data_IF_068834378454
#
_entry.id   IF_068834378454
#
_cell.length_a   1.000
_cell.length_b   1.000
_cell.length_c   1.000
_cell.angle_alpha   90.00
_cell.angle_beta   90.00
_cell.angle_gamma   90.00
#
_symmetry.space_group_name_H-M   'P 1'
#
loop_
_entity.id
_entity.type
_entity.pdbx_description
1 polymer ?
#
# COMPACT_ATOMS: atom_id res chain seq x y z
N UNK A 1 2.35 -87.06 11.94
CA UNK A 1 1.67 -85.99 12.43
C UNK A 1 1.54 -85.35 11.13
N UNK A 2 0.01 -85.42 10.48
CA UNK A 2 0.17 -84.10 8.89
C UNK A 2 0.25 -83.12 8.93
N UNK A 3 1.50 -82.15 8.39
CA UNK A 3 1.49 -81.00 8.15
C UNK A 3 0.42 -80.45 7.40
N UNK A 4 -0.70 -79.66 8.15
CA UNK A 4 -1.75 -78.62 7.58
C UNK A 4 -1.50 -77.73 6.36
N UNK A 5 -1.44 -77.81 5.06
CA UNK A 5 -1.05 -76.87 4.01
C UNK A 5 -2.25 -76.03 3.86
N UNK A 6 -2.62 -75.04 4.68
CA UNK A 6 -3.62 -73.89 4.02
C UNK A 6 -3.48 -72.94 2.60
N UNK A 7 -4.19 -73.94 1.65
CA UNK A 7 -3.90 -72.75 -0.02
C UNK A 7 -4.91 -71.45 0.52
N UNK A 8 -4.59 -70.27 0.62
CA UNK A 8 -5.61 -68.95 0.48
C UNK A 8 -5.95 -68.78 -0.85
N UNK A 9 -7.04 -68.75 -1.11
CA UNK A 9 -7.41 -68.54 -2.37
C UNK A 9 -7.37 -66.98 -2.73
N UNK A 10 -6.77 -66.90 -4.40
CA UNK A 10 -6.86 -65.66 -4.95
C UNK A 10 -6.70 -64.41 -5.02
N UNK A 11 -8.25 -64.43 -4.49
CA UNK A 11 -9.09 -63.10 -4.04
C UNK A 11 -8.54 -62.18 -2.93
N UNK A 12 -7.89 -63.14 -2.01
CA UNK A 12 -7.20 -62.48 -0.77
C UNK A 12 -6.53 -61.44 -1.50
N UNK A 13 -5.34 -62.06 -1.70
CA UNK A 13 -4.05 -61.51 -2.42
C UNK A 13 -3.93 -60.20 -2.61
N UNK A 14 -5.49 -60.06 -3.70
CA UNK A 14 -5.15 -58.59 -4.62
C UNK A 14 -5.80 -57.46 -3.76
N UNK A 15 -6.43 -57.85 -2.16
CA UNK A 15 -7.35 -56.56 -1.64
C UNK A 15 -6.12 -56.24 -0.69
N UNK A 16 -5.08 -57.09 -0.02
CA UNK A 16 -3.83 -56.28 0.64
C UNK A 16 -2.62 -55.84 -0.42
N UNK A 17 -2.54 -56.45 -1.61
CA UNK A 17 -1.42 -55.00 -2.44
C UNK A 17 -2.36 -54.49 -2.39
N UNK A 18 -2.98 -53.82 -3.04
CA UNK A 18 -3.80 -52.76 -2.93
C UNK A 18 -3.86 -51.72 -2.11
N UNK A 19 -3.76 -52.19 -1.11
CA UNK A 19 -4.06 -51.20 0.07
C UNK A 19 -2.63 -50.64 0.51
N UNK A 20 -1.77 -51.71 0.52
CA UNK A 20 -0.11 -51.95 0.61
C UNK A 20 0.38 -50.55 -0.15
N UNK A 21 0.11 -50.73 -1.29
CA UNK A 21 0.30 -49.76 -2.94
C UNK A 21 -0.40 -48.18 -3.00
N UNK A 22 -1.37 -48.19 -1.99
CA UNK A 22 -1.76 -46.84 -1.75
C UNK A 22 -1.39 -45.78 -0.43
N UNK A 23 -0.47 -47.11 0.35
CA UNK A 23 -0.17 -46.72 1.60
C UNK A 23 1.42 -46.08 1.24
N UNK A 24 2.30 -46.84 0.23
CA UNK A 24 3.50 -46.66 -0.10
C UNK A 24 2.99 -45.12 -1.20
N UNK A 25 2.21 -45.00 -1.92
CA UNK A 25 2.14 -43.89 -2.98
C UNK A 25 2.12 -42.93 -2.16
N UNK A 26 1.37 -43.19 -1.00
CA UNK A 26 0.75 -41.80 -0.07
C UNK A 26 2.43 -41.03 0.77
N UNK A 27 2.64 -42.17 1.33
CA UNK A 27 4.42 -42.18 1.96
C UNK A 27 5.30 -41.57 1.25
N UNK A 28 5.04 -41.94 -0.59
CA UNK A 28 6.31 -41.35 -1.03
C UNK A 28 6.00 -39.99 -1.28
N UNK A 29 4.41 -39.84 -1.70
CA UNK A 29 4.31 -37.86 -1.85
C UNK A 29 4.53 -37.10 -0.57
N UNK A 30 4.10 -37.69 0.57
CA UNK A 30 4.29 -37.27 1.91
C UNK A 30 5.78 -36.66 1.99
N UNK A 31 6.80 -38.04 1.63
CA UNK A 31 7.99 -37.66 1.33
C UNK A 31 8.95 -37.00 0.66
N UNK A 32 8.29 -36.72 -0.20
CA UNK A 32 8.37 -36.13 -1.54
C UNK A 32 8.38 -34.29 -1.09
N UNK A 33 7.17 -34.01 -0.69
CA UNK A 33 7.01 -32.58 -0.06
C UNK A 33 7.66 -32.64 0.88
N UNK A 34 8.03 -33.29 1.94
CA UNK A 34 8.66 -32.86 3.03
C UNK A 34 10.13 -32.33 2.65
N UNK A 35 10.97 -33.30 1.75
CA UNK A 35 12.26 -33.06 1.30
C UNK A 35 12.11 -31.66 0.07
N UNK A 36 10.94 -31.23 -0.44
CA UNK A 36 10.74 -30.13 -1.15
C UNK A 36 10.58 -28.97 -0.49
N UNK A 37 10.04 -29.19 0.67
CA UNK A 37 9.93 -28.09 1.83
C UNK A 37 11.33 -27.57 2.45
N UNK A 38 11.72 -29.10 3.15
CA UNK A 38 13.58 -28.98 3.71
C UNK A 38 14.69 -28.42 3.20
N UNK A 39 14.33 -28.64 2.02
CA UNK A 39 15.71 -28.68 1.18
C UNK A 39 15.78 -27.19 0.95
N UNK A 40 16.40 -26.13 1.70
CA UNK A 40 16.64 -24.80 1.11
C UNK A 40 17.87 -24.72 0.51
N UNK A 41 17.74 -25.09 -0.42
CA UNK A 41 18.60 -23.79 -2.06
C UNK A 41 18.02 -24.03 -3.37
N UNK A 42 16.38 -23.53 -3.62
CA UNK A 42 16.00 -23.41 -4.80
C UNK A 42 16.25 -22.40 -5.63
N UNK A 43 17.30 -21.99 -5.40
CA UNK A 43 17.93 -21.17 -6.53
C UNK A 43 19.19 -21.62 -7.36
N UNK A 44 19.53 -23.03 -7.07
CA UNK A 44 20.03 -24.03 -8.01
C UNK A 44 19.78 -25.13 -8.35
N UNK A 45 18.23 -25.27 -8.34
CA UNK A 45 17.11 -26.30 -8.72
C UNK A 45 16.95 -26.10 -10.34
N UNK A 46 17.63 -26.04 -11.04
CA UNK A 46 17.04 -26.04 -12.53
C UNK A 46 16.27 -27.46 -12.42
N UNK A 47 15.06 -27.27 -12.09
CA UNK A 47 13.99 -28.25 -12.73
C UNK A 47 14.67 -28.96 -13.87
N UNK A 48 14.89 -30.04 -14.43
CA UNK A 48 15.07 -30.69 -15.68
C UNK A 48 13.84 -30.34 -16.12
N UNK A 49 13.24 -29.38 -17.56
CA UNK A 49 12.88 -29.14 -18.20
C UNK A 49 11.33 -30.05 -18.59
N UNK A 50 10.42 -29.40 -17.59
CA UNK A 50 8.95 -29.97 -17.22
C UNK A 50 8.24 -29.15 -18.52
N UNK A 51 9.14 -29.55 -19.22
CA UNK A 51 9.13 -29.46 -20.94
C UNK A 51 7.67 -30.27 -21.72
N UNK A 52 6.95 -31.14 -20.36
CA UNK A 52 5.36 -31.54 -20.90
C UNK A 52 4.65 -30.62 -21.93
N UNK A 53 4.86 -30.48 -22.61
CA UNK A 53 3.85 -29.40 -23.87
C UNK A 53 2.90 -28.71 -23.34
N UNK A 54 1.98 -29.32 -22.95
CA UNK A 54 0.68 -29.29 -22.47
C UNK A 54 0.97 -28.32 -21.00
N UNK A 55 1.79 -28.56 -20.33
CA UNK A 55 1.74 -27.99 -19.18
C UNK A 55 2.46 -26.35 -19.20
N UNK A 56 3.67 -26.64 -19.76
CA UNK A 56 4.12 -25.18 -20.36
C UNK A 56 3.21 -24.24 -21.63
N UNK A 57 2.61 -24.72 -22.56
CA UNK A 57 1.16 -24.28 -22.78
C UNK A 57 0.51 -23.45 -22.36
N UNK A 58 -0.47 -24.14 -21.21
CA UNK A 58 -1.28 -23.42 -20.69
C UNK A 58 -0.47 -22.47 -19.38
N UNK A 59 0.89 -22.38 -18.96
CA UNK A 59 1.44 -21.34 -18.46
C UNK A 59 1.67 -20.26 -19.30
N UNK A 60 1.64 -20.10 -20.56
CA UNK A 60 1.66 -19.32 -21.67
C UNK A 60 0.51 -17.98 -21.41
N UNK A 61 0.92 -16.92 -21.60
CA UNK A 61 -0.05 -15.72 -21.07
C UNK A 61 0.17 -15.06 -22.58
N UNK A 62 -1.06 -14.71 -23.25
CA UNK A 62 -1.32 -13.85 -25.03
C UNK A 62 -1.42 -12.94 -24.59
N UNK A 63 -2.18 -11.92 -23.52
CA UNK A 63 -2.30 -10.81 -23.01
C UNK A 63 -2.07 -10.01 -21.34
N UNK A 64 -1.77 -8.97 -21.70
CA UNK A 64 -1.76 -8.50 -19.92
C UNK A 64 -2.26 -6.83 -20.27
N UNK A 65 -3.22 -6.83 -19.70
CA UNK A 65 -3.93 -5.29 -19.07
C UNK A 65 -4.13 -5.30 -17.81
N UNK A 66 -3.47 -4.10 -18.08
CA UNK A 66 -3.82 -2.66 -16.49
C UNK A 66 -5.05 -2.41 -16.24
N UNK A 67 -5.63 -2.29 -14.98
CA UNK A 67 -6.67 -2.07 -14.31
C UNK A 67 -7.07 -1.00 -13.43
N UNK A 68 -7.32 0.02 -13.07
CA UNK A 68 -7.35 0.64 -12.16
C UNK A 68 -6.83 1.80 -11.90
N UNK A 69 -5.62 2.16 -12.95
CA UNK A 69 -4.86 3.28 -13.38
C UNK A 69 -5.15 4.49 -14.24
N UNK A 70 -4.79 5.44 -14.09
CA UNK A 70 -5.13 6.46 -15.64
C UNK A 70 -4.36 6.09 -16.39
N UNK A 71 -4.80 6.35 -17.70
CA UNK A 71 -4.02 5.52 -19.07
C UNK A 71 -2.41 6.09 -19.28
N UNK A 72 -2.40 7.17 -18.85
CA UNK A 72 -0.60 8.11 -18.39
C UNK A 72 -0.07 6.07 -17.53
N UNK A 73 -0.18 6.37 -16.77
CA UNK A 73 0.36 5.32 -15.48
C UNK A 73 0.26 3.83 -16.15
N UNK A 74 -0.95 3.63 -16.82
CA UNK A 74 -1.17 2.34 -17.17
C UNK A 74 -0.09 1.57 -18.28
N UNK A 75 -0.09 2.61 -19.24
CA UNK A 75 1.29 2.64 -20.60
C UNK A 75 2.46 2.04 -19.52
N UNK A 76 2.96 2.94 -18.41
CA UNK A 76 4.21 2.92 -17.75
C UNK A 76 4.31 1.81 -16.80
N UNK A 77 3.38 1.16 -16.33
CA UNK A 77 3.29 -0.14 -15.53
C UNK A 77 3.50 -1.13 -16.69
N UNK A 78 2.53 -1.23 -17.90
CA UNK A 78 2.76 -2.17 -18.73
C UNK A 78 4.53 -2.39 -19.03
N UNK A 79 4.80 -1.28 -19.49
CA UNK A 79 6.25 -0.96 -20.46
C UNK A 79 7.34 -1.94 -19.23
N UNK A 80 6.98 -1.43 -17.58
CA UNK A 80 7.61 -1.65 -16.60
C UNK A 80 7.81 -3.04 -16.74
N UNK A 81 7.15 -3.77 -16.84
CA UNK A 81 6.50 -5.18 -16.51
C UNK A 81 7.35 -5.83 -17.56
N UNK A 82 7.86 -5.23 -18.49
CA UNK A 82 8.74 -6.19 -19.83
C UNK A 82 8.53 -7.41 -20.26
N UNK A 83 7.70 -7.50 -20.23
CA UNK A 83 6.55 -8.91 -21.02
C UNK A 83 6.01 -9.02 -21.78
N UNK A 84 6.35 -10.12 -23.03
CA UNK A 84 6.28 -10.23 -24.05
C UNK A 84 5.03 -11.41 -24.40
N UNK A 85 3.87 -11.45 -25.36
CA UNK A 85 3.38 -12.19 -25.83
C UNK A 85 3.88 -13.71 -26.20
N UNK A 86 2.96 -14.79 -25.35
CA UNK A 86 3.19 -16.11 -25.17
C UNK A 86 4.50 -16.79 -24.58
N UNK A 87 5.37 -15.67 -23.49
CA UNK A 87 6.27 -15.41 -22.27
C UNK A 87 5.39 -16.52 -21.42
N UNK A 88 6.37 -17.39 -20.46
CA UNK A 88 5.85 -17.96 -19.72
C UNK A 88 5.36 -17.28 -18.43
N UNK A 89 4.30 -17.43 -17.88
CA UNK A 89 3.67 -16.94 -16.42
C UNK A 89 3.96 -17.39 -15.37
N UNK A 90 4.94 -17.93 -14.52
CA UNK A 90 5.16 -19.04 -13.62
C UNK A 90 4.24 -18.37 -12.43
N UNK A 91 4.33 -19.82 -10.85
CA UNK A 91 3.43 -19.71 -10.45
C UNK A 91 4.37 -18.64 -9.01
N UNK A 92 5.48 -18.07 -9.48
CA UNK A 92 5.84 -16.52 -8.35
C UNK A 92 6.33 -15.32 -9.12
N UNK A 93 5.72 -15.57 -10.86
CA UNK A 93 5.85 -14.27 -11.68
C UNK A 93 4.78 -13.27 -11.21
N UNK A 94 3.58 -13.72 -10.54
CA UNK A 94 2.43 -12.65 -10.19
C UNK A 94 3.21 -12.11 -8.87
N UNK A 95 3.60 -12.29 -7.92
CA UNK A 95 4.27 -11.89 -6.38
C UNK A 95 5.50 -11.08 -6.82
N UNK A 96 6.60 -11.81 -7.61
CA UNK A 96 7.63 -10.92 -8.12
C UNK A 96 6.93 -9.48 -8.73
N UNK A 97 6.13 -9.88 -9.30
CA UNK A 97 5.74 -8.41 -10.48
C UNK A 97 4.71 -7.46 -9.84
N UNK A 98 4.30 -7.80 -8.73
CA UNK A 98 3.51 -7.54 -8.01
C UNK A 98 4.86 -6.34 -6.91
N UNK A 99 5.68 -7.02 -6.53
CA UNK A 99 6.61 -6.97 -5.52
C UNK A 99 7.68 -5.32 -6.53
N UNK A 100 8.11 -5.95 -7.85
CA UNK A 100 8.62 -5.09 -8.25
C UNK A 100 7.71 -3.72 -8.81
N UNK A 101 6.95 -3.57 -8.95
CA UNK A 101 5.84 -2.66 -9.33
C UNK A 101 5.51 -1.94 -7.93
N UNK A 102 5.45 -2.39 -6.94
CA UNK A 102 5.52 -1.15 -5.59
C UNK A 102 6.72 -0.55 -5.51
N UNK A 103 7.71 -1.40 -5.72
CA UNK A 103 9.17 -0.80 -5.12
C UNK A 103 9.48 0.39 -6.73
N UNK A 104 9.00 0.12 -7.59
CA UNK A 104 9.23 1.13 -8.58
C UNK A 104 8.50 2.35 -8.98
N UNK A 105 6.95 1.96 -8.33
CA UNK A 105 5.93 3.16 -8.59
C UNK A 105 5.13 3.35 -6.63
N UNK A 106 6.14 4.35 -6.45
CA UNK A 106 5.62 4.89 -5.22
C UNK A 106 4.16 4.31 -4.76
N UNK A 107 3.59 4.99 -5.97
CA UNK A 107 2.19 5.95 -5.85
C UNK A 107 1.27 4.45 -5.83
N UNK A 108 1.53 3.27 -6.14
CA UNK A 108 0.98 2.23 -6.07
C UNK A 108 0.66 1.74 -4.44
N UNK A 109 -0.56 1.68 -4.20
CA UNK A 109 -0.44 1.10 -2.62
C UNK A 109 -0.41 -0.57 -2.63
N UNK A 110 -1.50 -0.63 -3.85
CA UNK A 110 -1.92 -2.33 -3.98
C UNK A 110 -1.94 -2.60 -5.64
N UNK A 111 -1.24 -4.04 -5.83
CA UNK A 111 -0.94 -4.12 -7.42
C UNK A 111 -1.23 -5.86 -6.88
N UNK A 112 -2.48 -6.45 -7.71
CA UNK A 112 -2.92 -7.55 -7.79
C UNK A 112 -3.37 -8.34 -9.14
N UNK A 113 -2.20 -9.04 -9.45
CA UNK A 113 -2.22 -9.64 -10.54
C UNK A 113 -3.08 -10.80 -10.48
N UNK A 114 -3.86 -10.89 -11.41
CA UNK A 114 -5.37 -12.45 -11.49
C UNK A 114 -4.84 -12.65 -12.68
N UNK A 115 -4.96 -14.19 -12.39
CA UNK A 115 -4.72 -14.66 -14.23
C UNK A 115 -6.17 -15.54 -14.80
N UNK A 116 -6.52 -14.92 -16.11
CA UNK A 116 -6.85 -16.17 -16.42
C UNK A 116 -6.68 -17.16 -17.34
N UNK A 117 -6.88 -18.36 -16.55
CA UNK A 117 -6.26 -19.41 -17.11
C UNK A 117 -6.98 -19.96 -18.80
N UNK A 118 -8.55 -19.48 -19.01
CA UNK A 118 -9.57 -19.79 -20.27
C UNK A 118 -8.80 -18.81 -21.08
N UNK A 119 -8.32 -17.45 -20.81
CA UNK A 119 -8.20 -16.15 -21.80
C UNK A 119 -7.15 -16.11 -21.82
N UNK A 120 -5.83 -16.82 -21.30
CA UNK A 120 -4.55 -17.23 -21.62
C UNK A 120 -3.94 -15.08 -21.11
N UNK A 121 -4.75 -14.60 -20.15
CA UNK A 121 -4.42 -13.38 -20.03
C UNK A 121 -4.58 -12.86 -18.46
N UNK A 122 -3.65 -12.10 -17.92
CA UNK A 122 -3.00 -11.44 -16.76
C UNK A 122 -3.54 -9.80 -16.96
N UNK A 123 -4.33 -10.40 -15.53
CA UNK A 123 -5.26 -8.32 -15.23
C UNK A 123 -4.28 -8.18 -14.19
N UNK A 124 -3.49 -7.01 -14.38
CA UNK A 124 -3.13 -6.26 -13.19
C UNK A 124 -3.39 -5.10 -12.64
N UNK A 125 -5.09 -5.55 -11.71
CA UNK A 125 -5.54 -4.72 -10.58
C UNK A 125 -4.30 -3.83 -9.55
N UNK A 126 -4.22 -2.50 -9.94
CA UNK A 126 -3.67 -1.93 -9.64
C UNK A 126 -4.67 -0.70 -8.55
N UNK A 127 -3.92 -0.57 -7.42
CA UNK A 127 -5.03 0.68 -6.57
C UNK A 127 -3.87 2.17 -6.50
N UNK A 128 -4.38 3.34 -6.58
CA UNK A 128 -3.47 4.21 -6.18
C UNK A 128 -3.77 4.84 -5.01
N UNK A 129 -2.48 5.28 -4.26
CA UNK A 129 -2.69 5.91 -2.81
C UNK A 129 -2.90 6.89 -3.14
N UNK A 130 -4.28 7.32 -2.07
CA UNK A 130 -5.11 8.40 -2.09
C UNK A 130 -3.83 9.44 -1.57
N UNK A 131 -3.55 10.84 -2.22
CA UNK A 131 -3.04 11.75 -1.43
C UNK A 131 -3.99 12.58 -0.89
N UNK A 132 -3.47 13.28 0.13
CA UNK A 132 -3.95 13.90 1.31
C UNK A 132 -3.22 15.75 1.31
N UNK A 133 -2.33 15.54 1.08
CA UNK A 133 -1.16 16.87 0.50
C UNK A 133 -0.21 17.02 -0.44
N UNK A 134 0.10 18.20 -0.88
CA UNK A 134 1.65 18.22 -1.49
C UNK A 134 3.00 18.50 -0.97
N UNK A 135 3.91 17.59 -1.03
CA UNK A 135 5.27 17.80 -0.21
C UNK A 135 6.35 19.14 -1.05
N UNK A 136 6.75 19.83 0.03
CA UNK A 136 7.87 20.25 -0.93
C UNK A 136 8.93 20.29 0.46
N UNK A 137 10.14 20.51 0.01
CA UNK A 137 11.55 20.75 0.73
C UNK A 137 12.57 19.62 0.49
N UNK A 138 13.43 18.93 1.59
CA UNK A 138 14.37 18.45 1.43
C UNK A 138 15.01 17.27 0.75
N UNK A 139 13.31 16.58 0.68
CA UNK A 139 13.41 14.89 0.29
C UNK A 139 12.61 15.31 -1.15
N UNK A 140 12.45 16.46 -2.00
CA UNK A 140 12.31 16.00 -2.87
C UNK A 140 10.56 17.02 -2.74
N UNK A 141 10.11 16.82 -3.99
CA UNK A 141 8.16 17.23 -4.49
C UNK A 141 8.26 15.89 -4.36
N UNK A 142 6.56 15.89 -4.04
CA UNK A 142 5.89 14.80 -4.23
C UNK A 142 4.36 14.69 -3.73
N UNK A 143 4.36 13.73 -3.12
CA UNK A 143 2.47 13.97 -1.98
C UNK A 143 2.63 13.15 -0.89
N UNK A 144 1.86 13.66 -0.02
CA UNK A 144 2.23 12.56 1.13
C UNK A 144 0.00 12.11 1.43
N UNK A 145 0.98 10.73 1.56
CA UNK A 145 -0.53 9.86 1.86
C UNK A 145 -1.13 9.92 2.99
N UNK A 146 -2.45 9.36 2.69
CA UNK A 146 -3.56 9.35 4.12
C UNK A 146 -2.39 8.11 5.25
N UNK A 147 -2.00 7.37 4.83
CA UNK A 147 -1.29 6.79 6.09
C UNK A 147 0.30 6.66 6.69
N UNK A 148 0.83 8.42 5.83
CA UNK A 148 2.05 8.59 6.25
C UNK A 148 3.03 8.84 5.62
N UNK A 149 3.00 8.21 4.50
CA UNK A 149 3.84 7.62 3.22
C UNK A 149 3.73 8.68 2.76
N UNK A 150 5.07 9.18 2.37
CA UNK A 150 5.33 10.39 0.79
C UNK A 150 5.72 9.63 -0.50
N UNK A 151 4.97 10.45 -1.35
CA UNK A 151 5.52 8.89 -3.19
C UNK A 151 5.41 10.01 -3.78
N UNK A 152 5.78 9.70 -5.11
CA UNK A 152 5.66 10.23 -6.16
C UNK A 152 4.97 10.03 -7.01
N UNK A 153 4.32 10.39 -8.19
CA UNK A 153 3.53 9.98 -9.17
C UNK A 153 3.99 10.90 -10.53
N UNK A 154 3.60 9.97 -11.60
CA UNK A 154 3.65 10.66 -12.72
C UNK A 154 2.65 11.83 -13.45
N UNK A 155 3.29 12.68 -13.83
CA UNK A 155 2.02 14.45 -14.07
C UNK A 155 0.64 13.51 -14.24
N UNK A 156 -0.14 14.49 -14.47
CA UNK A 156 -1.73 14.19 -14.41
C UNK A 156 -2.41 12.53 -13.94
N UNK A 157 -1.85 11.79 -12.90
CA UNK A 157 -1.86 10.60 -12.51
C UNK A 157 -3.08 11.35 -11.12
N UNK A 158 -2.55 11.85 -10.26
CA UNK A 158 -2.83 12.54 -9.13
C UNK A 158 -3.16 13.78 -8.92
N UNK A 159 -4.37 14.26 -8.81
CA UNK A 159 -5.11 15.66 -8.87
C UNK A 159 -4.67 16.54 -7.96
N UNK A 160 -3.60 17.41 -8.38
CA UNK A 160 -3.43 18.39 -7.43
C UNK A 160 -4.30 19.32 -6.56
N UNK A 161 -5.65 19.77 -7.55
CA UNK A 161 -5.97 20.98 -6.75
C UNK A 161 -7.05 20.51 -5.64
N UNK A 162 -6.81 21.21 -4.62
CA UNK A 162 -7.29 21.37 -3.35
C UNK A 162 -7.08 20.87 -2.71
N UNK A 163 -5.74 20.37 -2.63
CA UNK A 163 -4.55 19.45 -1.77
C UNK A 163 -3.74 21.42 -1.16
N UNK A 164 -3.43 20.71 0.46
CA UNK A 164 -2.81 21.68 0.89
C UNK A 164 -1.37 21.16 0.68
N UNK A 165 -0.62 22.41 1.20
CA UNK A 165 1.00 22.23 0.65
C UNK A 165 1.58 22.26 1.97
N UNK A 166 2.33 21.16 1.65
CA UNK A 166 3.38 20.68 3.51
C UNK A 166 4.83 21.00 3.20
N UNK A 167 5.13 21.61 4.13
CA UNK A 167 6.58 21.89 3.45
C UNK A 167 7.60 21.09 4.93
N UNK A 168 7.39 19.84 4.37
CA UNK A 168 8.74 18.57 5.68
C UNK A 168 9.90 19.22 5.66
N UNK A 169 10.36 18.99 6.87
CA UNK A 169 11.54 18.81 7.22
C UNK A 169 12.59 18.22 6.98
N UNK A 170 13.74 18.18 6.73
CA UNK A 170 15.33 17.39 6.62
C UNK A 170 14.90 16.35 7.37
N UNK A 171 15.03 15.40 7.10
CA UNK A 171 15.34 13.81 8.01
C UNK A 171 14.07 13.87 8.93
N UNK A 172 12.78 14.13 8.40
CA UNK A 172 11.30 13.88 9.15
C UNK A 172 11.20 12.21 9.44
N UNK A 173 10.53 11.73 10.44
CA UNK A 173 10.70 11.01 10.91
C UNK A 173 8.87 10.15 10.16
N UNK A 174 8.95 8.88 10.22
CA UNK A 174 7.85 8.28 9.58
C UNK A 174 6.67 8.52 10.62
N UNK A 175 6.95 8.63 11.80
CA UNK A 175 5.66 8.62 12.81
C UNK A 175 5.16 9.96 12.66
N UNK A 176 6.24 10.85 12.49
CA UNK A 176 5.63 12.58 12.35
C UNK A 176 4.66 12.59 11.18
N UNK A 177 4.98 11.87 9.73
CA UNK A 177 4.61 12.02 8.62
C UNK A 177 2.90 11.45 8.45
N UNK A 178 2.96 10.37 9.77
CA UNK A 178 1.26 10.02 9.95
C UNK A 178 0.10 10.48 11.04
N UNK A 179 1.18 11.18 11.69
CA UNK A 179 0.46 12.75 12.60
C UNK A 179 0.13 13.69 12.11
N UNK A 180 0.87 14.29 10.99
CA UNK A 180 0.59 15.29 10.09
C UNK A 180 -0.17 15.07 8.66
N UNK A 181 -0.38 13.86 8.40
CA UNK A 181 -1.42 13.26 7.31
C UNK A 181 -2.81 13.07 8.18
N UNK A 182 -2.93 12.29 9.14
CA UNK A 182 -4.07 12.97 10.26
C UNK A 182 -4.30 13.87 10.49
N UNK A 183 -3.50 14.87 10.79
CA UNK A 183 -4.12 16.34 11.13
C UNK A 183 -4.31 17.06 9.80
N UNK A 184 -3.98 16.66 8.75
CA UNK A 184 -4.46 16.86 7.62
C UNK A 184 -5.85 16.54 7.19
N UNK A 185 -6.00 14.85 7.79
CA UNK A 185 -7.17 14.61 7.15
C UNK A 185 -8.26 14.89 8.48
N UNK A 186 -8.03 15.81 9.57
CA UNK A 186 -8.88 16.18 10.38
C UNK A 186 -9.05 17.56 10.19
N UNK A 187 -8.31 17.96 9.49
CA UNK A 187 -8.66 19.89 8.88
C UNK A 187 -9.79 19.81 8.45
N UNK A 188 -10.55 18.70 7.48
CA UNK A 188 -11.41 18.74 6.64
C UNK A 188 -12.89 18.32 7.13
N UNK A 189 -12.56 17.56 7.95
CA UNK A 189 -13.80 16.79 9.10
C UNK A 189 -14.60 18.26 9.35
N UNK A 190 -15.96 17.52 9.81
CA UNK A 190 -17.02 18.03 10.64
C UNK A 190 -16.48 18.92 12.01
N UNK A 191 -15.71 18.35 12.72
CA UNK A 191 -14.85 19.04 13.49
C UNK A 191 -13.31 19.49 13.38
N UNK A 192 -13.35 19.72 12.01
CA UNK A 192 -12.11 20.74 11.41
C UNK A 192 -12.08 22.23 10.94
N UNK A 193 -11.21 22.99 10.51
CA UNK A 193 -11.00 24.17 10.37
C UNK A 193 -12.46 25.05 10.11
N UNK A 194 -13.24 26.10 10.35
CA UNK A 194 -13.74 27.24 9.65
C UNK A 194 -13.71 27.50 8.05
N UNK A 195 -12.28 27.41 7.70
CA UNK A 195 -11.74 27.40 6.26
C UNK A 195 -10.55 26.86 6.27
N UNK A 196 -10.62 26.59 4.81
CA UNK A 196 -9.86 24.90 4.70
C UNK A 196 -8.39 25.43 4.82
N UNK A 197 -7.89 24.39 4.91
CA UNK A 197 -6.57 24.37 5.30
C UNK A 197 -5.65 24.03 3.79
N UNK A 198 -4.77 24.98 3.53
CA UNK A 198 -3.81 25.40 2.71
C UNK A 198 -2.60 25.38 2.31
N UNK A 199 -1.66 25.16 3.92
CA UNK A 199 -0.70 25.58 4.12
C UNK A 199 -0.20 24.61 5.11
N UNK A 200 0.67 23.75 5.76
CA UNK A 200 1.05 23.68 6.74
C UNK A 200 2.71 23.44 6.47
N UNK A 201 3.79 24.00 7.40
CA UNK A 201 4.67 24.40 7.45
C UNK A 201 5.49 23.83 9.05
N UNK A 202 6.65 23.54 8.78
CA UNK A 202 7.76 23.25 10.24
C UNK A 202 8.64 24.46 10.25
N UNK A 203 8.39 25.13 11.39
CA UNK A 203 9.24 26.14 11.99
C UNK A 203 10.43 25.80 12.38
N UNK A 204 10.85 24.29 13.17
CA UNK A 204 11.76 24.07 13.73
C UNK A 204 11.09 24.60 15.52
N UNK A 205 12.19 23.88 16.09
CA UNK A 205 12.62 24.10 17.44
C UNK A 205 11.25 23.99 18.37
N UNK A 206 11.14 24.98 19.42
CA UNK A 206 9.89 25.05 19.55
C UNK A 206 8.76 26.04 19.20
N UNK A 207 8.79 26.09 18.06
CA UNK A 207 7.81 27.00 17.39
C UNK A 207 6.71 25.36 16.63
N UNK A 208 7.59 24.39 16.28
CA UNK A 208 6.99 23.25 15.98
C UNK A 208 6.43 23.40 14.69
N UNK A 209 4.89 22.84 14.46
CA UNK A 209 4.23 23.71 12.97
C UNK A 209 3.55 24.77 13.09
N UNK A 210 3.05 25.03 12.18
CA UNK A 210 2.73 26.24 11.66
C UNK A 210 1.28 25.49 10.83
N UNK A 211 0.09 26.53 10.39
CA UNK A 211 -0.75 26.08 9.21
C UNK A 211 -1.34 27.49 8.95
N UNK A 212 -1.74 27.35 7.56
CA UNK A 212 -2.35 28.39 6.86
C UNK A 212 -3.64 28.31 6.47
N UNK A 213 -5.08 28.83 6.70
CA UNK A 213 -5.95 28.89 6.31
C UNK A 213 -6.69 29.77 4.55
N UNK A 214 -7.17 29.00 4.19
CA UNK A 214 -7.94 29.87 2.43
C UNK A 214 -8.14 31.10 3.04
N UNK A 215 -8.54 31.44 4.47
CA UNK A 215 -9.24 32.71 4.53
C UNK A 215 -7.38 33.87 4.93
N UNK A 216 -6.72 33.20 5.14
CA UNK A 216 -5.60 34.12 5.33
C UNK A 216 -5.29 33.87 6.72
N UNK A 217 -6.03 33.28 7.41
CA UNK A 217 -5.56 32.92 9.39
C UNK A 217 -4.43 31.91 9.00
N UNK A 218 -3.58 32.49 10.22
CA UNK A 218 -2.47 31.46 10.29
C UNK A 218 -2.56 31.11 11.96
N UNK A 219 -2.43 29.99 12.08
CA UNK A 219 -1.86 29.19 13.43
C UNK A 219 -0.83 28.58 13.57
N UNK A 220 -0.27 29.09 14.62
CA UNK A 220 0.86 28.21 15.48
C UNK A 220 0.18 27.27 16.16
N UNK A 221 0.45 26.04 15.66
CA UNK A 221 0.13 24.45 16.07
C UNK A 221 0.89 24.10 17.34
N UNK A 222 2.08 24.33 17.35
CA UNK A 222 3.23 23.83 18.21
C UNK A 222 3.76 21.82 17.54
N UNK A 223 3.32 20.87 18.55
CA UNK A 223 3.33 19.39 18.49
C UNK A 223 2.31 18.99 17.35
N UNK A 224 2.51 18.60 16.78
CA UNK A 224 0.92 17.68 15.32
C UNK A 224 0.08 16.71 16.32
N UNK A 225 0.26 16.93 17.91
CA UNK A 225 -0.91 16.93 18.80
C UNK A 225 -2.12 17.44 18.46
N UNK A 226 -2.72 16.59 17.61
CA UNK A 226 -4.14 17.15 17.60
C UNK A 226 -5.37 16.39 18.00
N UNK A 227 -6.20 16.58 18.45
CA UNK A 227 -7.24 15.71 19.61
C UNK A 227 -8.68 16.67 18.78
N UNK A 228 -9.61 16.11 19.21
CA UNK A 228 -10.88 16.43 18.69
C UNK A 228 -11.70 17.77 19.50
N UNK A 229 -11.01 17.93 20.46
CA UNK A 229 -11.24 18.89 21.07
C UNK A 229 -10.43 20.16 21.40
N UNK A 230 -9.37 20.07 20.72
CA UNK A 230 -8.82 21.13 20.40
C UNK A 230 -8.82 21.83 19.42
N UNK A 231 -9.08 20.84 18.13
CA UNK A 231 -9.95 21.04 16.23
C UNK A 231 -10.99 21.55 17.00
N UNK A 232 -12.24 21.34 17.77
CA UNK A 232 -13.82 22.22 17.86
C UNK A 232 -13.50 23.22 18.48
N UNK A 233 -12.16 23.48 19.76
CA UNK A 233 -12.25 24.39 20.67
C UNK A 233 -11.45 26.08 19.84
N UNK A 234 -10.73 25.21 18.60
CA UNK A 234 -10.29 26.57 18.02
C UNK A 234 -11.41 26.25 16.92
N UNK A 235 -12.35 26.08 16.78
CA UNK A 235 -13.19 26.55 15.59
C UNK A 235 -14.02 27.70 16.12
N UNK A 236 -14.63 26.90 17.60
CA UNK A 236 -15.73 28.02 18.45
C UNK A 236 -14.81 29.53 18.63
N UNK A 237 -12.85 29.32 18.76
CA UNK A 237 -12.50 30.27 19.59
C UNK A 237 -12.46 31.42 18.00
N UNK A 238 -12.18 31.03 16.82
CA UNK A 238 -11.38 31.61 15.60
C UNK A 238 -13.23 31.98 14.94
N UNK A 239 -14.50 31.35 15.05
CA UNK A 239 -15.64 31.39 14.65
C UNK A 239 -16.03 33.04 15.50
N UNK A 240 -16.13 33.21 16.81
CA UNK A 240 -16.39 34.52 18.01
C UNK A 240 -15.50 35.40 17.50
N UNK A 241 -14.02 35.21 17.50
CA UNK A 241 -12.92 35.87 16.66
C UNK A 241 -13.25 37.05 15.67
N UNK A 242 -13.48 36.08 14.84
CA UNK A 242 -13.76 36.11 13.09
C UNK A 242 -14.90 37.63 12.85
N UNK A 243 -15.98 37.01 13.94
CA UNK A 243 -16.67 38.23 14.25
C UNK A 243 -16.79 39.63 15.25
N UNK A 244 -15.28 39.60 15.69
CA UNK A 244 -15.10 40.80 16.56
C UNK A 244 -14.17 41.54 15.96
N UNK A 245 -13.15 41.03 15.14
CA UNK A 245 -12.27 41.33 14.60
C UNK A 245 -12.13 41.40 12.83
N UNK A 246 -13.02 40.84 12.10
CA UNK A 246 -13.56 41.10 11.07
C UNK A 246 -12.70 40.76 9.88
N UNK A 247 -11.74 39.94 9.77
CA UNK A 247 -10.30 39.93 8.87
C UNK A 247 -9.41 38.86 9.50
N UNK A 248 -8.34 38.61 9.03
CA UNK A 248 -7.44 37.35 9.25
C UNK A 248 -7.13 37.74 10.43
N UNK A 249 -6.95 36.09 10.92
CA UNK A 249 -6.42 35.93 12.20
C UNK A 249 -5.35 35.22 12.45
N UNK A 250 -4.25 35.35 13.84
CA UNK A 250 -3.49 34.84 14.17
C UNK A 250 -3.79 33.95 15.11
N UNK A 251 -3.74 32.82 15.12
CA UNK A 251 -4.44 32.12 16.37
C UNK A 251 -2.95 31.23 17.06
N UNK A 252 -2.69 31.37 18.21
CA UNK A 252 -1.69 30.11 19.01
C UNK A 252 -2.10 29.21 19.81
N UNK A 253 -1.59 28.24 19.44
CA UNK A 253 -2.50 27.00 20.04
C UNK A 253 -1.51 26.19 21.23
N UNK A 254 0.22 26.21 21.01
CA UNK A 254 1.30 26.17 21.71
C UNK A 254 0.95 26.25 23.04
N UNK A 255 -0.06 26.40 24.02
CA UNK A 255 -0.58 26.91 25.16
C UNK A 255 -1.77 26.66 25.07
N UNK A 256 -2.56 25.28 24.56
CA UNK A 256 -3.32 25.01 24.65
C UNK A 256 -3.97 23.46 26.02
N UNK A 257 -2.76 23.36 26.14
CA UNK A 257 -2.82 22.20 27.48
C UNK A 257 -2.96 22.93 28.65
N UNK A 258 -2.39 24.21 29.20
CA UNK A 258 -2.63 25.50 29.70
C UNK A 258 -4.14 26.18 29.79
N UNK A 259 -5.45 25.67 28.67
CA UNK A 259 -6.65 25.87 28.71
C UNK A 259 -6.74 27.32 27.88
N UNK A 260 -5.51 27.78 27.04
CA UNK A 260 -5.58 28.83 26.33
C UNK A 260 -4.89 28.87 25.07
N UNK A 261 -6.16 29.47 24.32
CA UNK A 261 -5.82 29.79 22.57
C UNK A 261 -5.37 31.32 22.44
N UNK A 262 -4.42 32.04 22.00
CA UNK A 262 -4.09 33.59 21.95
C UNK A 262 -4.45 34.06 20.58
N UNK A 263 -5.18 34.62 20.32
CA UNK A 263 -5.77 35.46 18.99
C UNK A 263 -5.15 36.86 18.92
N UNK A 264 -4.64 36.86 18.02
CA UNK A 264 -4.73 38.41 17.61
C UNK A 264 -5.20 38.62 15.98
N UNK A 265 -5.14 39.90 16.24
CA UNK A 265 -5.56 40.48 14.52
C UNK A 265 -4.53 40.41 13.97
N UNK A 266 -4.54 40.40 12.34
CA UNK A 266 -3.51 40.40 10.98
C UNK A 266 -3.88 41.68 9.99
#
# INVERSE_FOLDING_TARGET
>A
MKKQRVRLRPKARRKTASRLGRVLAVGLAAACVVVVVKVRPWRAVRLPALESVALARGARVDSLVVSGAPEPLAGEVLAAVGWEPGQVWGPWAPRRVAEELKSRFSCLSEVRPERSWRAHSVRLAVELRRAVALTRGAGGGGFLAGDGTVFSAPPGVVPEQGLPVVELPAGGKEADMRRLAAFIGASGGEAGFPSPLVRAAFAGGDAGWSAELADGTILQWGDLRWTRQKMGRLKEVLTDASAKFGGKLAADLRHFEDGKILIKAR
#
